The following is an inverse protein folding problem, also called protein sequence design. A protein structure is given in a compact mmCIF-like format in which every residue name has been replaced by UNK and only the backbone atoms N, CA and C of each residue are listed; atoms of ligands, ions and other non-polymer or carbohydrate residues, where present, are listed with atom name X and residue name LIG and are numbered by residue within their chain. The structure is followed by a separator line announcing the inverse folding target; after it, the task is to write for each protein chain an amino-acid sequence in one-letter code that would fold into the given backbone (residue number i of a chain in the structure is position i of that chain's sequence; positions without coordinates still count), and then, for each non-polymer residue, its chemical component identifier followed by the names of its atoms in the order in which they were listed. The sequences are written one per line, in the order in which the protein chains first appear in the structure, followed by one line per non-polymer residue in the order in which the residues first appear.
data_IF_628366739728
#
_entry.id   IF_628366739728
#
_cell.length_a   1.000
_cell.length_b   1.000
_cell.length_c   1.000
_cell.angle_alpha   90.00
_cell.angle_beta   90.00
_cell.angle_gamma   90.00
#
_symmetry.space_group_name_H-M   'P 1'
#
loop_
_entity.id
_entity.type
_entity.pdbx_description
1 polymer ?
#
# COMPACT_ATOMS: atom_id res chain seq x y z
N UNK A 1 -6.77 -2.59 -11.87
CA UNK A 1 -6.04 -1.57 -10.96
C UNK A 1 -6.99 -0.38 -11.40
N UNK A 2 -7.64 0.57 -10.58
CA UNK A 2 -8.27 2.02 -10.87
C UNK A 2 -6.94 2.85 -11.81
N UNK A 3 -5.70 2.31 -11.00
CA UNK A 3 -4.61 3.88 -12.21
C UNK A 3 -4.17 3.10 -13.41
N UNK A 4 -4.62 1.77 -13.98
CA UNK A 4 -4.40 1.60 -15.10
C UNK A 4 -5.56 2.28 -15.84
N UNK A 5 -6.75 1.94 -15.43
CA UNK A 5 -7.94 2.17 -15.80
C UNK A 5 -8.15 4.11 -16.37
N UNK A 6 -7.81 4.36 -14.98
CA UNK A 6 -7.80 6.29 -15.50
C UNK A 6 -6.79 7.06 -16.21
N UNK A 7 -5.64 6.39 -16.15
CA UNK A 7 -4.80 7.08 -17.14
C UNK A 7 -4.16 5.46 -18.34
N UNK A 8 -4.94 5.40 -19.34
CA UNK A 8 -4.66 4.51 -20.63
C UNK A 8 -3.80 5.55 -21.27
N UNK A 9 -3.45 6.59 -21.43
CA UNK A 9 -2.67 7.51 -22.60
C UNK A 9 -1.40 7.45 -22.35
N UNK A 10 -1.48 6.34 -23.27
CA UNK A 10 0.40 6.45 -23.44
C UNK A 10 1.02 5.06 -21.98
N UNK A 11 -0.05 4.62 -21.52
CA UNK A 11 0.96 3.39 -20.71
C UNK A 11 1.41 3.91 -19.26
N UNK A 12 0.95 5.24 -18.99
CA UNK A 12 1.28 6.01 -17.70
C UNK A 12 1.32 5.57 -16.33
N UNK A 13 -0.19 4.82 -16.34
CA UNK A 13 -0.33 4.24 -15.14
C UNK A 13 0.47 3.13 -15.27
N UNK A 14 0.92 2.24 -15.75
CA UNK A 14 1.56 1.04 -15.45
C UNK A 14 2.77 1.76 -15.18
N UNK A 15 3.43 2.54 -15.84
CA UNK A 15 5.13 2.72 -15.81
C UNK A 15 5.20 3.22 -14.32
N UNK A 16 3.97 3.96 -14.08
CA UNK A 16 4.27 4.60 -12.32
C UNK A 16 4.02 3.51 -11.55
N UNK A 17 3.27 2.61 -11.63
CA UNK A 17 3.03 1.66 -10.79
C UNK A 17 4.25 0.59 -10.82
N UNK A 18 5.36 0.58 -11.97
CA UNK A 18 6.00 -1.11 -12.27
C UNK A 18 7.03 0.37 -11.11
N UNK A 19 7.38 1.72 -11.35
CA UNK A 19 8.27 2.79 -10.60
C UNK A 19 8.40 2.71 -9.32
N UNK A 20 6.80 2.79 -8.98
CA UNK A 20 6.49 2.64 -7.09
C UNK A 20 7.36 1.19 -6.62
N UNK A 21 6.79 -0.05 -7.10
CA UNK A 21 7.03 -1.07 -7.22
C UNK A 21 8.51 -1.06 -6.91
N UNK A 22 9.00 -1.14 -7.82
CA UNK A 22 10.73 -0.68 -8.05
C UNK A 22 11.67 0.09 -7.26
N UNK A 23 10.89 0.97 -6.59
CA UNK A 23 11.42 2.30 -5.24
C UNK A 23 10.83 1.33 -4.05
N UNK A 24 9.99 0.37 -4.11
CA UNK A 24 9.47 0.19 -2.55
C UNK A 24 10.51 -1.03 -2.37
N UNK A 25 10.83 -1.97 -3.47
CA UNK A 25 11.64 -2.60 -3.28
C UNK A 25 13.56 -2.19 -2.64
N UNK A 26 13.61 -1.07 -3.40
CA UNK A 26 14.80 -0.79 -2.53
C UNK A 26 14.23 0.01 -1.49
N UNK A 27 13.42 0.34 -1.10
CA UNK A 27 13.22 1.10 0.02
C UNK A 27 13.11 -0.10 0.88
N UNK A 28 12.28 -1.25 0.84
CA UNK A 28 12.14 -2.51 2.09
C UNK A 28 14.14 -2.42 2.42
N UNK A 29 14.87 -2.94 1.83
CA UNK A 29 16.09 -3.18 1.98
C UNK A 29 16.88 -2.49 2.91
N UNK A 30 16.55 -1.29 2.91
CA UNK A 30 17.31 -0.08 3.90
C UNK A 30 16.44 0.74 4.78
N UNK A 31 15.22 1.70 4.41
CA UNK A 31 14.99 2.70 4.53
C UNK A 31 14.00 2.22 6.15
N UNK A 32 13.30 1.07 6.17
CA UNK A 32 12.84 0.66 7.37
C UNK A 32 13.41 0.91 9.12
N UNK A 33 15.00 -0.07 8.95
CA UNK A 33 15.81 0.37 10.24
C UNK A 33 16.08 1.33 10.27
N UNK A 34 16.68 2.22 9.11
CA UNK A 34 17.12 3.66 9.67
C UNK A 34 16.37 4.19 10.05
N UNK A 35 14.80 4.68 9.67
CA UNK A 35 13.66 5.29 9.92
C UNK A 35 13.22 4.96 11.04
N UNK A 36 13.10 3.61 11.47
CA UNK A 36 12.28 3.23 12.59
C UNK A 36 13.39 3.58 14.04
N UNK A 37 14.62 3.23 13.64
CA UNK A 37 15.83 3.68 14.16
C UNK A 37 15.95 4.97 14.89
N UNK A 38 15.96 5.86 14.40
CA UNK A 38 16.01 7.56 14.53
C UNK A 38 15.05 8.15 14.86
N UNK A 39 13.93 7.96 13.90
CA UNK A 39 12.84 8.52 14.13
C UNK A 39 11.29 7.78 14.78
N UNK A 40 11.42 6.72 15.40
CA UNK A 40 10.72 5.98 16.03
C UNK A 40 9.46 5.32 15.25
N UNK A 41 8.85 4.47 15.83
CA UNK A 41 7.76 3.59 14.91
C UNK A 41 6.36 4.81 14.88
N UNK A 42 6.23 6.09 15.33
CA UNK A 42 5.43 6.88 15.36
C UNK A 42 5.58 7.52 14.22
N UNK A 43 6.41 8.53 14.24
CA UNK A 43 7.04 9.45 13.01
C UNK A 43 7.42 8.67 11.79
N UNK A 44 7.56 7.72 11.82
CA UNK A 44 7.85 6.66 10.36
C UNK A 44 6.70 6.50 9.98
N UNK A 45 5.92 5.88 10.67
CA UNK A 45 4.31 5.90 10.13
C UNK A 45 3.62 7.26 9.46
N UNK A 46 3.82 8.15 10.09
CA UNK A 46 3.13 9.20 9.99
C UNK A 46 3.98 10.08 8.36
N UNK A 47 5.42 9.83 8.82
CA UNK A 47 5.96 10.53 7.20
C UNK A 47 5.46 9.92 6.13
N UNK A 48 5.52 8.13 6.23
CA UNK A 48 4.93 7.38 5.30
C UNK A 48 3.80 7.39 4.84
N UNK A 49 2.51 8.02 5.52
CA UNK A 49 1.60 8.09 5.16
C UNK A 49 1.86 9.84 4.51
N UNK A 50 2.38 10.50 4.89
CA UNK A 50 2.78 11.74 4.28
C UNK A 50 2.93 11.46 2.71
N UNK A 51 3.83 10.48 2.77
CA UNK A 51 3.83 10.10 0.85
C UNK A 51 2.64 9.23 0.48
N UNK A 52 1.97 8.64 0.78
CA UNK A 52 0.96 8.29 0.26
C UNK A 52 -0.17 9.60 -0.50
N UNK A 53 -0.36 10.56 0.97
CA UNK A 53 -1.10 11.81 0.35
C UNK A 53 0.02 12.63 -0.44
N UNK A 54 0.88 13.01 -1.33
CA UNK A 54 1.68 13.81 -1.72
C UNK A 54 1.71 12.59 -3.06
N UNK A 55 1.68 11.55 -2.95
CA UNK A 55 1.13 11.05 -4.30
C UNK A 55 -0.74 10.68 -4.89
N UNK A 56 -1.51 10.85 -3.73
CA UNK A 56 -2.65 11.25 -4.07
C UNK A 56 -2.69 12.64 -4.74
N UNK A 57 -2.19 13.48 -4.16
CA UNK A 57 -1.63 14.87 -4.40
C UNK A 57 -1.39 14.81 -6.00
N UNK A 58 -0.78 13.95 -6.22
CA UNK A 58 0.46 14.19 -8.12
C UNK A 58 -0.72 13.33 -8.75
N UNK A 59 -2.06 12.93 -8.27
CA UNK A 59 -3.07 12.72 -9.09
C UNK A 59 -4.19 13.43 -9.68
N UNK A 60 -4.21 14.08 -9.24
CA UNK A 60 -4.43 15.82 -9.47
C UNK A 60 -4.26 16.35 -11.03
N UNK A 61 -2.95 16.53 -11.33
CA UNK A 61 -2.53 16.67 -12.00
C UNK A 61 -1.70 15.13 -12.84
N UNK A 62 -2.32 14.31 -13.44
CA UNK A 62 -1.78 13.19 -13.71
C UNK A 62 -0.78 13.24 -15.29
N UNK A 63 0.62 13.69 -15.34
CA UNK A 63 1.73 13.85 -16.09
C UNK A 63 2.49 12.89 -15.90
N UNK A 64 3.25 12.42 -16.71
CA UNK A 64 4.70 11.78 -16.89
C UNK A 64 5.57 12.72 -15.30
N UNK A 65 5.69 13.83 -15.24
CA UNK A 65 6.69 14.73 -14.97
C UNK A 65 6.37 14.47 -13.10
N UNK A 66 5.19 14.60 -12.72
CA UNK A 66 4.26 14.51 -11.63
C UNK A 66 3.77 13.14 -10.84
N UNK A 67 3.47 12.00 -11.80
CA UNK A 67 3.25 10.89 -11.55
C UNK A 67 4.34 9.83 -11.19
N UNK A 68 5.39 9.78 -11.97
CA UNK A 68 6.49 9.60 -11.60
C UNK A 68 7.77 9.82 -10.63
N UNK A 69 7.62 10.73 -9.92
CA UNK A 69 8.57 11.50 -9.29
C UNK A 69 7.31 11.02 -7.74
N UNK A 70 6.07 11.07 -7.78
CA UNK A 70 5.22 10.69 -6.75
C UNK A 70 4.94 9.49 -6.69
N UNK A 71 5.39 8.47 -7.35
CA UNK A 71 5.31 7.50 -6.89
C UNK A 71 6.62 6.84 -6.47
N UNK A 72 7.83 7.49 -7.19
CA UNK A 72 9.09 7.34 -6.26
C UNK A 72 8.64 7.44 -4.94
N UNK A 73 8.84 8.68 -4.55
CA UNK A 73 8.03 9.01 -3.18
C UNK A 73 7.26 8.00 -2.40
N UNK A 74 6.23 7.74 -2.53
CA UNK A 74 4.99 6.33 -2.13
C UNK A 74 5.95 5.41 -2.25
N UNK A 75 6.69 4.59 -3.09
CA UNK A 75 7.40 3.64 -2.99
C UNK A 75 8.42 3.65 -1.47
N UNK A 76 9.42 4.73 -1.65
CA UNK A 76 9.88 4.63 -0.79
C UNK A 76 9.74 5.20 0.70
N UNK A 77 8.26 5.54 0.74
CA UNK A 77 7.35 5.56 1.93
C UNK A 77 7.00 4.27 2.35
N UNK A 78 6.58 3.20 1.37
CA UNK A 78 5.32 2.27 1.52
C UNK A 78 6.05 1.27 2.34
N UNK A 79 7.89 0.46 1.90
CA UNK A 79 7.80 -0.10 3.11
C UNK A 79 8.03 0.21 4.52
N UNK A 80 8.70 1.18 4.84
CA UNK A 80 8.79 1.60 6.32
C UNK A 80 7.62 1.50 7.29
N UNK A 81 6.58 2.25 6.02
CA UNK A 81 4.71 2.35 7.08
C UNK A 81 4.33 0.89 7.57
N UNK A 82 4.71 -0.26 6.57
CA UNK A 82 4.20 -1.63 7.02
C UNK A 82 5.66 -2.26 8.01
N UNK A 83 6.94 -1.83 7.64
CA UNK A 83 7.59 -2.39 8.69
C UNK A 83 7.24 -1.81 10.06
N UNK A 84 7.18 -0.68 9.99
CA UNK A 84 6.95 0.16 11.59
C UNK A 84 5.76 -0.15 11.97
N UNK A 85 4.57 -0.16 11.57
CA UNK A 85 3.38 -0.45 12.22
C UNK A 85 3.48 -2.04 12.47
N UNK A 86 4.21 -2.98 12.10
CA UNK A 86 4.31 -4.48 12.88
C UNK A 86 5.24 -4.36 13.60
N UNK A 87 6.12 -3.56 14.11
CA UNK A 87 7.19 -3.20 14.76
C UNK A 87 6.62 -2.17 15.79
N UNK A 88 5.49 -1.62 15.90
CA UNK A 88 4.74 -1.06 16.34
C UNK A 88 3.52 -1.79 17.22
N UNK A 89 2.97 -2.69 16.58
CA UNK A 89 2.01 -3.73 17.32
C UNK A 89 2.78 -4.48 17.70
N UNK A 90 3.70 -5.54 17.92
CA UNK A 90 4.49 -6.11 18.45
C UNK A 90 5.29 -5.54 19.49
N UNK A 91 5.54 -4.31 19.71
CA UNK A 91 6.21 -3.69 21.04
C UNK A 91 4.78 -3.67 22.11
N UNK A 92 3.86 -3.24 21.10
CA UNK A 92 2.58 -2.58 22.18
C UNK A 92 2.11 -3.86 22.95
N UNK A 93 1.96 -4.71 21.79
CA UNK A 93 1.21 -6.15 22.35
C UNK A 93 2.23 -6.95 23.60
N UNK A 94 3.07 -6.73 23.19
CA UNK A 94 4.43 -7.31 24.19
C UNK A 94 4.09 -6.81 25.72
N UNK A 95 4.42 -5.33 25.61
CA UNK A 95 3.90 -4.75 26.65
C UNK A 95 3.17 -4.79 27.39
N UNK A 96 1.85 -5.13 26.72
CA UNK A 96 0.70 -5.60 27.11
C UNK A 96 -0.03 -6.94 27.50
N UNK A 97 0.98 -7.90 27.10
CA UNK A 97 0.93 -9.37 27.64
C UNK A 97 2.03 -9.37 29.37
N UNK A 98 2.80 -8.56 29.00
CA UNK A 98 3.81 -8.23 29.90
C UNK A 98 3.11 -8.05 31.30
N UNK A 99 2.20 -7.11 31.46
CA UNK A 99 1.58 -5.89 32.40
C UNK A 99 0.37 -7.13 32.38
N UNK A 100 -0.74 -7.50 31.50
CA UNK A 100 -1.56 -8.75 31.68
C UNK A 100 -1.22 -10.03 31.94
N UNK A 101 0.01 -10.83 32.48
CA UNK A 101 0.76 -11.78 33.11
C UNK A 101 0.15 -13.12 31.65
N UNK A 102 -0.39 -12.38 30.33
CA UNK A 102 -0.38 -13.59 29.20
C UNK A 102 0.59 -13.20 28.03
N UNK A 103 0.21 -14.57 27.66
CA UNK A 103 1.47 -15.25 26.84
C UNK A 103 1.48 -13.92 25.27
N UNK A 104 2.65 -13.34 24.42
CA UNK A 104 2.57 -12.10 24.22
C UNK A 104 2.76 -12.60 22.52
N UNK A 105 2.61 -13.90 22.02
CA UNK A 105 2.43 -14.48 20.89
C UNK A 105 0.86 -13.96 20.90
N UNK A 106 0.19 -14.74 21.63
CA UNK A 106 -1.50 -14.69 21.44
C UNK A 106 -1.97 -12.96 21.33
N UNK A 107 -1.72 -12.31 22.22
CA UNK A 107 -2.09 -10.86 22.51
C UNK A 107 -1.78 -9.99 20.66
N UNK A 108 -0.29 -10.48 20.30
CA UNK A 108 0.39 -9.39 18.84
C UNK A 108 -0.91 -10.40 18.03
N UNK A 109 -0.66 -11.71 18.11
CA UNK A 109 -1.46 -12.21 16.76
C UNK A 109 -3.20 -11.61 16.82
N UNK A 110 -3.57 -11.27 18.34
CA UNK A 110 -4.93 -10.94 18.42
C UNK A 110 -4.84 -9.41 17.70
N UNK A 111 -4.05 -8.75 18.11
CA UNK A 111 -3.74 -6.82 17.45
C UNK A 111 -3.60 -6.95 16.19
N UNK A 112 -2.36 -8.16 15.69
CA UNK A 112 -2.52 -8.24 14.29
C UNK A 112 -3.77 -8.63 13.59
N UNK A 113 -4.56 -9.43 13.93
CA UNK A 113 -5.86 -9.51 13.69
C UNK A 113 -6.75 -8.43 13.42
N UNK A 114 -7.32 -7.90 14.38
CA UNK A 114 -8.11 -6.64 14.51
C UNK A 114 -7.25 -5.39 13.69
N UNK A 115 -6.08 -5.61 13.39
CA UNK A 115 -5.46 -4.32 12.40
C UNK A 115 -5.87 -4.95 10.98
N UNK A 116 -5.49 -5.90 10.47
CA UNK A 116 -6.00 -6.81 9.25
C UNK A 116 -7.67 -6.74 9.49
N UNK A 117 -8.31 -7.00 9.97
CA UNK A 117 -9.91 -6.75 9.67
C UNK A 117 -10.26 -5.67 9.42
N UNK A 118 -9.73 -4.77 10.17
CA UNK A 118 -9.95 -2.95 9.37
C UNK A 118 -9.22 -2.74 8.23
N UNK A 119 -8.14 -2.88 8.08
CA UNK A 119 -7.74 -2.82 7.08
C UNK A 119 -8.17 -3.41 5.66
N UNK A 120 -8.81 -4.78 5.45
CA UNK A 120 -9.55 -5.19 4.74
C UNK A 120 -10.73 -4.52 4.61
N UNK A 121 -11.68 -4.20 5.71
CA UNK A 121 -12.74 -3.27 5.60
C UNK A 121 -12.56 -2.22 4.70
N UNK A 122 -11.51 -1.79 4.64
CA UNK A 122 -11.20 -0.27 4.25
C UNK A 122 -11.48 -0.12 2.52
N UNK A 123 -11.33 -1.85 2.06
CA UNK A 123 -11.56 -1.97 0.82
C UNK A 123 -13.17 -1.49 0.28
N UNK A 124 -14.13 -2.07 1.10
CA UNK A 124 -15.70 -2.10 1.26
C UNK A 124 -16.44 -0.50 0.98
N UNK A 125 -15.67 0.58 2.11
CA UNK A 125 -15.71 1.81 2.31
C UNK A 125 -15.32 2.54 0.99
N UNK A 126 -13.98 2.03 0.26
CA UNK A 126 -13.22 2.70 -0.13
C UNK A 126 -14.20 2.45 -1.91
N UNK A 127 -14.76 0.88 -2.31
CA UNK A 127 -15.32 0.87 -3.15
C UNK A 127 -17.63 1.83 -2.88
N UNK A 128 -17.78 1.79 -1.62
CA UNK A 128 -18.67 2.24 -1.50
C UNK A 128 -18.70 3.92 -2.06
N UNK A 129 -17.84 4.54 -1.56
CA UNK A 129 -17.40 6.50 -1.79
C UNK A 129 -17.30 5.96 -3.55
N UNK A 130 -16.81 5.67 -4.02
CA UNK A 130 -16.88 5.09 -5.44
C UNK A 130 -18.08 4.91 -5.87
N UNK A 131 -19.13 4.18 -5.77
CA UNK A 131 -20.21 3.62 -6.12
C UNK A 131 -21.30 4.88 -6.11
N UNK A 132 -21.29 5.74 -4.88
CA UNK A 132 -21.87 6.57 -4.49
C UNK A 132 -21.92 7.83 -5.45
N UNK A 133 -20.33 7.86 -5.44
CA UNK A 133 -20.33 9.50 -6.54
C UNK A 133 -20.15 8.84 -7.95
N UNK A 134 -20.05 7.70 -8.34
CA UNK A 134 -20.01 7.07 -10.17
C UNK A 134 -21.95 7.13 -10.17
N UNK A 135 -22.93 6.63 -9.29
CA UNK A 135 -24.11 6.33 -9.19
C UNK A 135 -24.71 7.61 -9.84
N UNK A 136 -24.10 8.96 -9.39
CA UNK A 136 -24.54 10.33 -9.70
C UNK A 136 -24.19 11.00 -11.49
N UNK A 137 -23.64 9.61 -12.17
CA UNK A 137 -23.36 10.04 -13.31
C UNK A 137 -24.19 8.82 -14.04
N UNK A 138 -25.46 9.24 -14.74
CA UNK A 138 -26.27 8.50 -15.09
C UNK A 138 -25.59 7.81 -16.70
N UNK A 139 -24.81 6.94 -16.30
CA UNK A 139 -24.23 6.43 -17.77
C UNK A 139 -24.74 5.26 -17.79
N UNK A 140 -26.16 4.84 -18.81
CA UNK A 140 -26.69 3.83 -19.46
C UNK A 140 -25.97 3.05 -20.21
N UNK A 141 -24.34 2.45 -20.01
CA UNK A 141 -24.23 1.86 -20.91
C UNK A 141 -24.60 0.30 -21.66
N UNK A 142 -25.35 0.50 -22.75
CA UNK A 142 -25.96 -0.19 -23.47
C UNK A 142 -24.77 -1.17 -23.83
N UNK A 143 -24.92 -2.42 -22.90
CA UNK A 143 -23.91 -3.54 -22.97
C UNK A 143 -23.53 -4.31 -24.31
N UNK A 144 -22.89 -4.07 -25.42
CA UNK A 144 -23.06 -4.86 -26.59
C UNK A 144 -23.31 -6.31 -26.22
N UNK A 145 -23.84 -7.49 -26.84
CA UNK A 145 -24.00 -8.98 -26.70
C UNK A 145 -22.22 -9.31 -27.00
N UNK A 146 -21.57 -8.40 -27.96
CA UNK A 146 -20.64 -8.76 -28.48
C UNK A 146 -18.83 -8.76 -27.31
N UNK A 147 -19.77 -7.35 -25.59
CA UNK A 147 -18.38 -7.63 -24.88
C UNK A 147 -18.46 -8.36 -23.96
N UNK A 148 -20.40 -8.82 -24.01
CA UNK A 148 -20.59 -9.88 -23.01
C UNK A 148 -19.62 -11.07 -23.35
N UNK A 149 -19.67 -11.63 -24.74
CA UNK A 149 -18.86 -12.87 -25.22
C UNK A 149 -17.40 -12.70 -25.00
N UNK A 150 -16.99 -12.06 -25.10
CA UNK A 150 -15.28 -11.63 -24.15
C UNK A 150 -15.40 -11.28 -22.44
N UNK A 151 -15.65 -11.62 -21.74
CA UNK A 151 -15.73 -11.55 -20.45
C UNK A 151 -15.02 -13.00 -19.77
N UNK A 152 -14.49 -12.82 -18.22
CA UNK A 152 -14.39 -14.02 -17.64
C UNK A 152 -13.02 -14.89 -18.50
N UNK A 153 -13.57 -16.18 -18.10
CA UNK A 153 -12.14 -17.03 -18.13
C UNK A 153 -12.33 -17.21 -20.04
N UNK A 154 -13.03 -16.52 -20.70
CA UNK A 154 -13.20 -16.17 -21.96
C UNK A 154 -12.58 -14.63 -22.51
N UNK A 155 -11.54 -13.78 -22.12
CA UNK A 155 -10.78 -13.46 -21.96
C UNK A 155 -10.26 -12.81 -23.43
N UNK A 156 -11.03 -11.90 -24.82
CA UNK A 156 -10.38 -11.93 -25.67
C UNK A 156 -9.44 -10.98 -25.87
N UNK A 157 -7.87 -11.72 -25.67
CA UNK A 157 -6.77 -10.61 -25.86
C UNK A 157 -6.46 -9.96 -26.94
N UNK A 158 -7.55 -10.39 -28.26
CA UNK A 158 -7.29 -10.08 -29.84
C UNK A 158 -8.97 -9.17 -30.26
N UNK A 159 -8.87 -7.69 -29.72
CA UNK A 159 -9.82 -7.16 -30.13
C UNK A 159 -9.08 -5.29 -29.69
N UNK A 160 -8.11 -5.00 -30.13
CA UNK A 160 -7.67 -3.76 -29.94
C UNK A 160 -8.67 -2.58 -30.73
N UNK A 161 -10.13 -2.98 -30.49
CA UNK A 161 -10.84 -2.16 -31.58
C UNK A 161 -10.97 -0.87 -30.11
N UNK A 162 -10.50 -0.12 -30.61
CA UNK A 162 -11.12 1.42 -29.94
C UNK A 162 -12.24 2.18 -30.12
N UNK A 163 -13.12 1.28 -29.39
CA UNK A 163 -14.36 1.53 -28.92
C UNK A 163 -15.21 1.27 -27.65
N UNK A 164 -14.74 1.69 -26.70
CA UNK A 164 -15.62 2.45 -25.74
C UNK A 164 -14.44 3.55 -25.67
N UNK A 165 -15.03 5.27 -26.06
CA UNK A 165 -14.55 6.27 -25.27
C UNK A 165 -14.87 6.20 -24.19
N UNK A 166 -13.99 5.74 -23.12
CA UNK A 166 -14.37 5.95 -21.79
C UNK A 166 -15.13 7.50 -21.75
N UNK A 167 -16.68 7.12 -21.31
CA UNK A 167 -17.52 8.37 -21.70
C UNK A 167 -16.93 9.08 -20.83
N UNK A 168 -16.33 10.75 -21.18
CA UNK A 168 -15.43 11.24 -20.62
C UNK A 168 -15.88 11.50 -19.20
N UNK A 169 -15.06 10.52 -18.18
CA UNK A 169 -15.71 10.61 -17.02
C UNK A 169 -15.81 12.73 -16.30
N UNK A 170 -16.84 12.74 -16.49
CA UNK A 170 -16.59 14.45 -16.33
C UNK A 170 -15.50 14.76 -15.41
N UNK A 171 -14.36 15.40 -15.56
CA UNK A 171 -13.28 15.72 -14.65
C UNK A 171 -13.55 16.04 -13.29
N UNK A 172 -14.81 16.75 -13.18
CA UNK A 172 -15.21 17.02 -11.48
C UNK A 172 -15.70 15.89 -10.69
N UNK A 173 -16.15 14.57 -11.35
CA UNK A 173 -16.40 13.77 -10.73
C UNK A 173 -15.06 12.70 -10.40
N UNK A 174 -13.85 12.80 -11.05
CA UNK A 174 -12.25 12.38 -10.51
C UNK A 174 -11.66 13.36 -9.80
N UNK A 175 -11.84 14.59 -9.98
CA UNK A 175 -11.45 15.24 -8.77
C UNK A 175 -12.20 15.20 -7.24
N UNK A 176 -13.44 15.17 -7.96
CA UNK A 176 -14.10 14.84 -6.02
C UNK A 176 -13.55 13.65 -5.54
N UNK A 177 -13.82 12.74 -6.35
CA UNK A 177 -13.21 11.11 -5.53
C UNK A 177 -11.99 11.54 -5.03
N UNK A 178 -10.84 11.56 -5.91
CA UNK A 178 -9.29 11.83 -5.43
C UNK A 178 -9.33 13.67 -4.15
N UNK A 179 -10.36 14.72 -4.68
CA UNK A 179 -10.46 15.09 -3.32
C UNK A 179 -10.91 14.58 -2.16
N UNK A 180 -12.27 13.54 -1.91
CA UNK A 180 -12.31 12.74 -0.35
C UNK A 180 -11.23 11.80 -0.17
N UNK A 181 -10.46 11.19 -1.15
CA UNK A 181 -9.48 10.18 -0.86
C UNK A 181 -8.21 11.19 -0.07
N UNK A 182 -8.09 12.26 -0.89
CA UNK A 182 -6.88 13.11 -0.47
C UNK A 182 -6.86 13.39 1.17
N UNK A 183 -8.12 14.34 1.18
CA UNK A 183 -8.95 14.79 2.68
C UNK A 183 -9.06 13.65 3.66
N UNK A 184 -9.45 12.22 3.15
CA UNK A 184 -9.30 11.53 4.55
C UNK A 184 -7.73 10.71 4.73
N UNK A 185 -6.89 10.60 3.93
CA UNK A 185 -5.34 10.39 3.85
C UNK A 185 -4.87 11.70 5.01
N UNK A 186 -5.20 12.74 4.42
CA UNK A 186 -4.43 14.11 5.51
C UNK A 186 -5.44 13.82 6.91
N UNK A 187 -6.34 13.82 6.96
CA UNK A 187 -7.37 13.56 8.39
C UNK A 187 -6.60 12.25 9.17
N UNK A 188 -5.87 11.18 8.61
CA UNK A 188 -5.69 9.80 8.93
C UNK A 188 -4.46 10.41 9.72
N UNK A 189 -3.48 10.86 8.65
CA UNK A 189 -1.63 11.57 9.35
C UNK A 189 -2.14 12.27 10.78
N UNK A 190 -3.43 13.53 10.29
CA UNK A 190 -3.49 14.16 11.92
C UNK A 190 -3.97 13.28 12.98
N UNK A 191 -4.85 11.80 13.04
CA UNK A 191 -5.57 10.83 13.74
C UNK A 191 -3.99 10.18 14.53
N UNK A 192 -2.87 9.68 13.43
CA UNK A 192 -1.93 9.26 13.94
C UNK A 192 -1.08 9.91 14.88
N UNK A 193 -0.64 11.37 14.44
CA UNK A 193 0.26 12.27 14.89
C UNK A 193 -0.24 12.55 16.21
N UNK A 194 -1.72 12.86 16.29
CA UNK A 194 -2.44 13.03 17.63
C UNK A 194 -2.65 12.07 18.80
N UNK A 195 -2.89 10.48 18.14
CA UNK A 195 -3.37 9.84 19.04
C UNK A 195 -2.40 8.54 18.83
N UNK A 196 -1.54 8.55 18.05
CA UNK A 196 -0.76 7.14 18.39
C UNK A 196 0.36 7.80 19.71
N UNK A 197 0.83 7.11 20.07
CA UNK A 197 1.54 6.95 21.07
C UNK A 197 2.65 6.78 20.63
N UNK A 198 3.88 7.73 21.08
CA UNK A 198 5.27 7.25 21.08
C UNK A 198 6.04 6.51 21.54
N UNK A 199 5.83 4.64 21.37
CA UNK A 199 6.41 3.89 22.07
C UNK A 199 8.24 4.07 21.71
N UNK A 200 8.88 4.45 22.70
CA UNK A 200 10.26 4.88 22.81
C UNK A 200 10.26 2.96 23.18
N UNK A 201 10.86 2.20 22.02
CA UNK A 201 11.56 1.15 23.05
C UNK A 201 12.22 1.24 24.08
N UNK A 202 12.33 0.22 24.99
CA UNK A 202 13.21 0.56 26.42
C UNK A 202 14.82 0.67 25.78
N UNK A 203 15.11 1.97 26.05
CA UNK A 203 16.38 2.44 25.68
C UNK A 203 17.78 1.61 26.08
N UNK A 204 17.34 0.47 27.07
CA UNK A 204 18.68 -0.15 27.72
C UNK A 204 19.22 -1.04 26.74
N UNK A 205 18.38 -1.70 26.03
CA UNK A 205 18.89 -2.70 24.81
C UNK A 205 19.65 -2.31 23.72
N UNK A 206 19.05 -1.16 23.07
CA UNK A 206 19.11 -0.39 21.79
C UNK A 206 20.46 0.46 21.88
N UNK A 207 21.00 1.40 23.64
CA UNK A 207 22.01 1.62 23.54
C UNK A 207 23.42 1.13 23.48
N UNK A 208 23.07 0.03 23.77
CA UNK A 208 24.79 -0.37 23.29
C UNK A 208 24.68 -0.95 21.81
N UNK A 209 23.66 -0.76 20.96
CA UNK A 209 24.10 -0.67 19.61
C UNK A 209 23.76 0.66 19.09
N UNK A 210 23.27 1.77 19.93
CA UNK A 210 23.69 3.04 19.83
C UNK A 210 24.57 3.68 19.10
N UNK A 211 26.10 3.13 19.57
CA UNK A 211 27.38 3.61 19.46
C UNK A 211 27.81 2.89 17.57
N UNK A 212 27.15 2.07 17.11
CA UNK A 212 27.86 1.75 15.09
C UNK A 212 25.85 1.82 15.01
N UNK A 213 25.88 2.93 14.28
CA UNK A 213 25.06 2.85 12.85
C UNK A 213 25.36 2.01 11.97
N UNK A 214 24.62 1.17 11.67
CA UNK A 214 25.44 -0.15 10.88
C UNK A 214 25.71 0.70 9.69
N UNK A 215 26.27 0.46 9.12
CA UNK A 215 26.73 0.72 7.91
C UNK A 215 25.66 -0.28 6.48
N UNK A 216 25.74 0.56 5.75
CA UNK A 216 24.91 0.20 4.67
C UNK A 216 25.02 -1.40 4.38
N UNK A 217 26.70 -1.75 4.09
CA UNK A 217 27.16 -3.18 4.10
C UNK A 217 26.69 -4.12 5.07
N UNK A 218 26.61 -3.80 5.99
CA UNK A 218 26.12 -4.47 7.41
C UNK A 218 24.85 -4.88 7.34
N UNK A 219 23.79 -3.91 7.08
CA UNK A 219 23.17 -3.87 7.01
C UNK A 219 22.14 -5.10 5.76
N UNK A 220 22.89 -5.11 4.76
CA UNK A 220 22.81 -5.77 3.54
C UNK A 220 23.20 -7.48 3.91
N UNK A 221 24.24 -7.55 4.38
CA UNK A 221 25.05 -8.45 4.61
C UNK A 221 24.37 -9.10 5.98
N UNK A 222 23.99 -8.28 7.19
CA UNK A 222 22.46 -9.17 7.86
C UNK A 222 21.63 -9.60 6.97
N UNK A 223 20.97 -9.26 6.05
CA UNK A 223 19.89 -9.39 4.72
C UNK A 223 20.06 -10.84 4.48
N UNK A 224 21.63 -11.02 3.90
CA UNK A 224 21.79 -12.01 3.71
C UNK A 224 22.33 -13.01 4.12
N UNK A 225 22.74 -12.65 5.25
CA UNK A 225 22.80 -13.88 6.41
C UNK A 225 21.80 -14.60 7.15
N UNK A 226 21.06 -13.51 7.28
CA UNK A 226 18.96 -14.12 7.78
C UNK A 226 18.59 -15.80 6.19
N UNK A 227 19.10 -15.37 5.15
CA UNK A 227 18.47 -16.24 3.88
C UNK A 227 19.78 -17.50 4.35
N UNK A 228 20.46 -17.83 4.97
CA UNK A 228 20.85 -18.67 5.72
C UNK A 228 20.25 -19.71 6.41
N UNK A 229 18.95 -19.25 7.26
CA UNK A 229 18.04 -19.78 7.73
C UNK A 229 16.83 -20.75 6.76
N UNK A 230 17.40 -21.56 6.85
CA UNK A 230 16.12 -22.48 6.14
C UNK A 230 14.51 -22.24 6.09
N UNK A 231 14.07 -21.58 7.73
CA UNK A 231 12.57 -20.83 7.84
C UNK A 231 12.38 -20.19 7.24
N UNK A 232 13.31 -18.91 6.79
CA UNK A 232 13.13 -17.69 5.93
C UNK A 232 13.05 -18.56 4.50
N UNK A 233 13.69 -19.15 4.16
CA UNK A 233 14.08 -19.40 2.29
C UNK A 233 12.46 -20.17 2.78
N UNK A 234 12.32 -20.85 3.43
CA UNK A 234 10.64 -21.42 3.10
C UNK A 234 9.55 -20.72 3.26
N UNK A 235 10.04 -19.05 3.78
CA UNK A 235 8.55 -18.30 3.88
C UNK A 235 8.70 -17.49 2.51
N UNK A 236 9.98 -17.63 1.55
CA UNK A 236 10.25 -16.60 0.36
C UNK A 236 9.54 -17.20 -0.65
N UNK A 237 9.01 -18.61 -1.06
CA UNK A 237 7.43 -19.00 -1.85
C UNK A 237 6.16 -18.57 -1.21
N UNK A 238 6.45 -18.66 -0.05
CA UNK A 238 4.74 -18.60 0.40
C UNK A 238 4.54 -16.57 0.14
N UNK A 239 5.65 -15.80 0.40
CA UNK A 239 5.28 -14.47 0.22
C UNK A 239 5.02 -14.07 -1.04
N UNK A 240 5.78 -14.91 -1.65
CA UNK A 240 5.36 -14.53 -3.06
C UNK A 240 4.07 -14.93 -3.82
N UNK A 241 3.95 -16.37 -3.08
CA UNK A 241 2.42 -16.70 -3.45
C UNK A 241 1.20 -15.58 -3.06
N UNK A 242 1.61 -15.42 -1.94
CA UNK A 242 0.37 -13.92 -1.40
C UNK A 242 0.78 -13.15 -1.76
N UNK A 243 1.57 -12.36 -2.36
CA UNK A 243 2.16 -11.59 -3.47
C UNK A 243 1.00 -11.71 -4.78
N UNK A 244 1.35 -13.01 -5.37
CA UNK A 244 1.07 -12.99 -6.75
C UNK A 244 -0.89 -13.13 -6.26
N UNK A 245 -0.92 -13.75 -5.14
CA UNK A 245 -2.88 -14.10 -5.19
C UNK A 245 -3.43 -12.17 -4.84
N UNK A 246 -2.70 -11.85 -4.16
CA UNK A 246 -2.83 -9.96 -4.15
C UNK A 246 -2.98 -9.39 -5.39
N UNK A 247 -2.01 -9.59 -6.11
CA UNK A 247 -1.55 -8.96 -7.39
C UNK A 247 -2.66 -9.68 -8.42
N UNK A 248 -2.95 -10.76 -8.67
CA UNK A 248 -4.34 -10.98 -9.32
C UNK A 248 -5.68 -10.60 -8.89
N UNK A 249 -6.75 -10.71 -7.34
CA UNK A 249 -7.43 -10.32 -6.96
C UNK A 249 -7.85 -8.58 -7.34
N UNK A 250 -6.75 -7.74 -7.47
CA UNK A 250 -6.57 -6.10 -7.69
C UNK A 250 -6.58 -6.16 -8.63
N UNK A 251 -5.65 -6.89 -9.83
CA UNK A 251 -5.63 -6.65 -10.97
C UNK A 251 -6.76 -7.08 -12.15
N UNK A 252 -6.32 -8.44 -12.64
CA UNK A 252 -6.41 -9.25 -12.98
C UNK A 252 -8.32 -9.45 -12.72
N UNK A 253 -8.29 -9.90 -11.40
CA UNK A 253 -9.88 -10.32 -11.32
C UNK A 253 -11.06 -9.19 -11.34
N UNK A 254 -10.78 -8.18 -11.02
CA UNK A 254 -11.48 -6.78 -10.76
C UNK A 254 -11.89 -6.20 -12.43
N UNK A 255 -10.53 -6.23 -13.49
CA UNK A 255 -10.73 -6.38 -14.80
C UNK A 255 -11.38 -7.33 -15.65
N UNK A 256 -11.43 -8.68 -15.11
CA UNK A 256 -12.44 -9.88 -15.82
C UNK A 256 -13.61 -9.76 -15.83
N UNK A 257 -13.85 -9.76 -14.37
CA UNK A 257 -15.16 -10.24 -13.92
C UNK A 257 -16.24 -9.33 -13.33
N UNK A 258 -15.52 -7.97 -13.07
CA UNK A 258 -16.44 -6.74 -12.28
C UNK A 258 -16.36 -5.90 -13.86
N UNK A 259 -17.84 -5.82 -14.21
CA UNK A 259 -18.19 -5.11 -15.37
C UNK A 259 -19.10 -3.94 -15.15
#
# INVERSE_FOLDING_TARGET
SMQSSLHSEGGLGVASLSVLYAALILSSMFLPPILIKKLGCKWTIAGSMCCYVAFSLGNFYASWYTLIPTSVILGLGGAPLWSAKCTYLTIAGNSYAEKAGKNGKDIINQYFGVFFLIFQSSGIWGNLISSLIFSQASIKVEISEENLACCGAYDCITHTTNTTGSAELSNSLIYTLLGIYTASGVLAVLLIVVFLDQITSDQAETEKEALETPSFWSTFLATLQHLKDKRQCLLIPLTMYSGFEQGFLSGDYTKVWVT
#
